data_IF_564785659841
#
_entry.id   IF_564785659841
#
_cell.length_a   1.000
_cell.length_b   1.000
_cell.length_c   1.000
_cell.angle_alpha   90.00
_cell.angle_beta   90.00
_cell.angle_gamma   90.00
#
_symmetry.space_group_name_H-M   'P 1'
#
loop_
_entity.id
_entity.type
_entity.pdbx_description
1 polymer ?
#
# COMPACT_ATOMS: atom_id res chain seq x y z
N UNK A 1 -14.73 3.84 -3.01
CA UNK A 1 -15.14 3.27 -4.98
C UNK A 1 -16.29 2.29 -5.18
N UNK A 2 -16.45 2.67 -6.10
CA UNK A 2 -17.72 1.63 -6.70
C UNK A 2 -16.89 0.51 -6.86
N UNK A 3 -17.76 -0.61 -5.78
CA UNK A 3 -17.15 -1.96 -5.76
C UNK A 3 -17.47 -2.45 -7.21
N UNK A 4 -16.19 -2.95 -8.24
CA UNK A 4 -16.11 -3.20 -9.57
C UNK A 4 -17.37 -4.24 -9.54
N UNK A 5 -17.82 -3.85 -10.43
CA UNK A 5 -19.28 -4.90 -11.19
C UNK A 5 -18.86 -6.22 -11.81
N UNK A 6 -18.72 -7.15 -11.17
CA UNK A 6 -18.35 -8.35 -11.87
C UNK A 6 -18.48 -8.68 -13.32
N UNK A 7 -17.66 -8.22 -14.09
CA UNK A 7 -17.36 -8.54 -15.55
C UNK A 7 -16.74 -7.05 -16.86
N UNK A 8 -16.49 -5.91 -15.73
CA UNK A 8 -16.19 -4.95 -17.03
C UNK A 8 -15.33 -4.10 -16.31
N UNK A 9 -14.13 -3.93 -15.62
CA UNK A 9 -13.30 -3.38 -15.69
C UNK A 9 -11.66 -3.94 -15.44
N UNK A 10 -10.71 -3.73 -15.93
CA UNK A 10 -9.57 -3.99 -16.24
C UNK A 10 -8.75 -4.33 -15.12
N UNK A 11 -7.59 -5.46 -14.37
CA UNK A 11 -6.99 -5.31 -13.31
C UNK A 11 -6.59 -3.83 -12.95
N UNK A 12 -6.68 -3.50 -11.75
CA UNK A 12 -5.96 -2.35 -11.20
C UNK A 12 -4.33 -2.96 -10.80
N UNK A 13 -3.56 -1.59 -11.90
CA UNK A 13 -1.96 -1.68 -11.82
C UNK A 13 -1.51 -0.86 -10.26
N UNK A 14 -1.69 -1.35 -8.77
CA UNK A 14 -0.66 -0.45 -8.40
C UNK A 14 0.66 -1.02 -8.15
N UNK A 15 1.49 0.32 -8.26
CA UNK A 15 2.87 0.57 -8.13
C UNK A 15 3.35 0.40 -7.13
N UNK A 16 3.95 -0.78 -6.37
CA UNK A 16 4.11 -1.06 -5.19
C UNK A 16 5.66 -0.19 -4.62
N UNK A 17 5.44 0.73 -3.93
CA UNK A 17 5.88 1.44 -3.18
C UNK A 17 6.38 2.53 -4.55
N UNK A 18 5.93 3.02 -5.45
CA UNK A 18 5.83 3.74 -6.57
C UNK A 18 6.96 2.56 -7.56
N UNK A 19 7.12 3.32 -8.55
CA UNK A 19 7.71 2.46 -9.26
C UNK A 19 9.30 1.67 -8.94
N UNK A 20 9.27 1.04 -7.96
CA UNK A 20 10.24 0.62 -7.30
C UNK A 20 11.37 -0.69 -8.05
N UNK A 21 10.98 -0.93 -9.06
CA UNK A 21 12.17 -1.64 -9.86
C UNK A 21 13.28 -0.71 -10.63
N UNK A 22 12.84 0.39 -10.36
CA UNK A 22 13.74 1.61 -11.05
C UNK A 22 14.10 2.70 -10.29
N UNK A 23 13.60 3.03 -9.43
CA UNK A 23 13.24 3.76 -8.71
C UNK A 23 13.64 3.91 -7.08
N UNK A 24 14.23 4.60 -6.08
CA UNK A 24 14.51 4.00 -4.83
C UNK A 24 12.89 3.92 -3.72
N UNK A 25 12.44 3.06 -3.64
CA UNK A 25 11.44 2.63 -3.18
C UNK A 25 10.64 3.81 -1.75
N UNK A 26 9.51 4.39 -2.08
CA UNK A 26 8.63 5.42 -0.93
C UNK A 26 9.79 6.45 -1.24
N UNK A 27 9.51 6.41 -2.41
CA UNK A 27 10.30 8.42 -2.32
C UNK A 27 9.52 8.72 -3.59
N UNK A 28 9.74 10.39 -3.79
CA UNK A 28 8.65 10.79 -4.41
C UNK A 28 9.26 10.61 -5.85
N UNK A 29 10.49 10.51 -5.92
CA UNK A 29 10.78 10.22 -7.48
C UNK A 29 9.64 8.53 -7.99
N UNK A 30 9.93 7.76 -7.24
CA UNK A 30 9.52 6.34 -7.01
C UNK A 30 7.79 6.68 -7.77
N UNK A 31 7.12 7.44 -7.23
CA UNK A 31 5.97 7.69 -7.29
C UNK A 31 5.40 8.45 -8.58
N UNK A 32 6.64 9.32 -8.43
CA UNK A 32 6.12 10.02 -10.01
C UNK A 32 6.62 9.25 -11.37
N UNK A 33 7.26 8.40 -11.12
CA UNK A 33 7.88 7.43 -12.38
C UNK A 33 6.72 6.45 -12.33
N UNK A 34 5.74 5.99 -11.50
CA UNK A 34 4.68 5.00 -11.26
C UNK A 34 3.44 5.87 -12.55
N UNK A 35 3.52 7.28 -11.92
CA UNK A 35 2.56 7.58 -12.19
C UNK A 35 2.75 8.09 -13.97
N UNK A 36 4.11 8.62 -14.42
CA UNK A 36 4.30 8.34 -15.61
C UNK A 36 4.33 7.35 -16.71
N UNK A 37 4.23 5.91 -15.95
CA UNK A 37 4.55 5.01 -16.16
C UNK A 37 2.91 4.29 -16.80
N UNK A 38 2.16 4.96 -16.32
CA UNK A 38 0.41 5.11 -16.55
C UNK A 38 0.15 3.99 -15.56
N UNK A 39 0.83 3.69 -14.30
CA UNK A 39 -0.16 3.16 -13.43
C UNK A 39 -1.55 3.37 -12.56
N UNK A 40 -2.64 2.66 -12.41
CA UNK A 40 -3.77 3.19 -12.19
C UNK A 40 -3.61 3.55 -10.51
N UNK A 41 -2.61 3.25 -9.56
CA UNK A 41 -2.72 3.63 -8.18
C UNK A 41 -0.97 3.26 -8.04
N UNK A 42 -0.90 3.94 -6.85
CA UNK A 42 0.24 4.09 -6.12
C UNK A 42 0.22 3.06 -5.34
N UNK A 43 1.04 2.76 -4.46
CA UNK A 43 1.36 1.91 -2.77
C UNK A 43 2.31 2.31 -2.24
N UNK A 44 1.79 2.46 -1.16
CA UNK A 44 3.05 3.03 0.06
C UNK A 44 2.68 2.52 1.53
N UNK A 45 3.74 2.70 2.16
CA UNK A 45 3.80 1.88 3.67
C UNK A 45 4.00 3.27 4.44
N UNK A 46 3.55 3.35 5.50
CA UNK A 46 3.52 4.90 6.58
C UNK A 46 3.47 3.75 8.08
N UNK A 47 4.60 4.42 8.41
CA UNK A 47 4.84 4.53 10.00
C UNK A 47 4.79 6.02 10.35
N UNK A 48 5.47 5.92 12.18
CA UNK A 48 5.51 7.49 13.12
C UNK A 48 6.82 7.74 12.48
N UNK A 49 7.14 8.89 12.89
CA UNK A 49 8.63 9.81 13.30
C UNK A 49 8.21 10.06 15.43
N UNK A 50 9.51 9.57 15.55
CA UNK A 50 9.44 10.21 17.59
C UNK A 50 8.29 11.03 17.84
N UNK A 51 8.26 12.34 16.76
CA UNK A 51 7.30 13.73 17.25
C UNK A 51 5.94 13.42 16.77
N UNK A 52 5.81 12.05 15.78
CA UNK A 52 4.22 12.01 15.81
C UNK A 52 4.22 12.32 13.76
N UNK A 53 4.92 12.47 12.86
CA UNK A 53 4.92 12.70 11.69
C UNK A 53 4.67 11.34 11.05
N UNK A 54 3.64 11.37 9.89
CA UNK A 54 3.28 10.48 9.41
C UNK A 54 4.19 10.35 8.26
N UNK A 55 5.68 9.52 8.05
CA UNK A 55 6.56 9.24 7.33
C UNK A 55 6.41 7.97 6.54
N UNK A 56 6.88 7.85 5.03
CA UNK A 56 6.31 7.03 3.93
C UNK A 56 8.29 6.41 4.20
N UNK A 57 7.63 5.15 5.07
CA UNK A 57 9.42 4.31 4.33
C UNK A 57 8.37 2.73 5.49
N UNK A 58 8.71 1.35 4.38
CA UNK A 58 8.45 0.15 4.61
C UNK A 58 9.39 -0.57 5.90
N UNK A 59 10.66 0.01 6.39
CA UNK A 59 11.12 -1.03 7.27
C UNK A 59 10.54 -0.33 8.40
N UNK A 60 10.53 -0.89 9.57
CA UNK A 60 10.37 -0.14 10.82
C UNK A 60 11.82 0.52 11.60
N UNK A 61 12.52 0.46 10.80
CA UNK A 61 14.13 0.97 10.89
C UNK A 61 14.89 1.92 9.80
N UNK A 62 15.85 2.34 9.51
CA UNK A 62 16.46 3.01 8.80
C UNK A 62 17.59 2.70 7.65
N UNK A 63 18.04 1.45 8.52
CA UNK A 63 19.68 0.94 7.63
C UNK A 63 19.35 0.33 6.12
N UNK A 64 18.08 -0.01 5.52
CA UNK A 64 17.95 -0.95 4.53
C UNK A 64 17.99 0.27 3.41
N UNK A 65 17.14 1.64 3.29
CA UNK A 65 16.94 2.44 2.62
C UNK A 65 17.35 3.49 2.69
N UNK A 66 18.13 4.10 3.66
CA UNK A 66 18.57 5.54 3.96
C UNK A 66 20.30 5.17 4.44
N UNK A 67 20.63 6.25 4.72
CA UNK A 67 21.87 6.86 5.40
C UNK A 67 22.20 6.85 6.29
N UNK A 68 20.55 6.91 7.08
CA UNK A 68 20.42 6.70 9.01
C UNK A 68 20.74 5.50 9.26
N UNK A 69 20.19 5.21 10.72
CA UNK A 69 20.64 3.82 11.27
C UNK A 69 19.51 3.69 13.00
N UNK A 70 18.64 2.68 12.65
CA UNK A 70 17.89 2.25 13.75
C UNK A 70 16.63 2.76 13.84
N UNK A 71 15.61 2.67 14.93
CA UNK A 71 14.14 2.72 14.59
C UNK A 71 13.65 4.16 13.83
N UNK A 72 12.99 4.28 13.22
CA UNK A 72 12.15 4.71 12.64
C UNK A 72 11.68 6.13 13.62
N UNK A 73 10.97 5.58 14.83
CA UNK A 73 10.26 6.20 15.79
C UNK A 73 11.11 6.54 16.70
N UNK A 74 12.19 6.39 16.66
CA UNK A 74 13.24 6.95 17.87
C UNK A 74 14.06 7.93 17.10
N UNK A 75 13.38 8.71 15.67
CA UNK A 75 14.16 10.31 15.37
C UNK A 75 13.32 11.09 15.16
N UNK A 76 13.08 12.61 15.35
CA UNK A 76 12.05 13.67 14.81
C UNK A 76 11.92 13.56 13.71
N UNK A 77 10.85 13.81 12.92
CA UNK A 77 11.05 14.32 11.47
C UNK A 77 11.83 15.05 10.65
N UNK A 78 12.48 15.98 11.93
CA UNK A 78 13.72 17.48 11.46
C UNK A 78 15.07 16.63 11.57
N UNK A 79 15.58 15.49 11.98
CA UNK A 79 16.53 14.09 11.45
C UNK A 79 16.14 13.54 10.87
N UNK A 80 14.91 12.58 10.01
CA UNK A 80 14.29 11.67 9.57
C UNK A 80 14.98 12.96 8.37
N UNK A 81 14.15 13.80 7.97
CA UNK A 81 13.81 14.87 6.66
C UNK A 81 15.52 15.37 5.89
N UNK A 82 16.54 14.75 6.57
CA UNK A 82 18.21 15.21 6.32
C UNK A 82 18.59 13.86 5.53
N UNK A 83 18.21 12.74 5.94
CA UNK A 83 18.64 11.49 5.49
C UNK A 83 18.78 11.35 3.90
N UNK A 84 19.26 10.50 3.51
CA UNK A 84 19.55 10.07 1.77
C UNK A 84 19.08 8.67 1.58
N UNK A 85 17.96 8.60 1.12
CA UNK A 85 16.51 7.45 1.19
C UNK A 85 17.20 7.28 -0.63
N UNK A 86 18.19 7.64 -1.14
CA UNK A 86 18.13 7.16 -2.79
C UNK A 86 19.62 6.62 -3.12
N UNK A 87 20.20 6.77 -2.07
CA UNK A 87 22.06 6.44 -2.77
C UNK A 87 22.15 4.96 -2.45
N UNK A 88 21.40 3.91 -1.58
CA UNK A 88 21.71 3.10 -1.57
C UNK A 88 20.80 2.06 -2.84
N UNK A 89 20.04 2.53 -3.85
CA UNK A 89 19.01 2.43 -4.76
C UNK A 89 20.68 2.33 -5.86
N UNK A 90 21.03 3.97 -6.13
CA UNK A 90 22.08 4.15 -6.68
C UNK A 90 22.54 5.46 -7.08
N UNK A 91 24.25 6.04 -7.38
CA UNK A 91 24.37 7.34 -7.05
C UNK A 91 23.51 8.11 -7.81
N UNK A 92 22.81 8.00 -8.95
CA UNK A 92 21.93 9.09 -9.63
C UNK A 92 20.67 9.39 -8.64
N UNK A 93 20.79 8.63 -7.61
CA UNK A 93 19.11 9.09 -6.77
C UNK A 93 19.89 9.56 -5.12
N UNK A 94 21.60 9.94 -5.16
CA UNK A 94 21.79 10.62 -3.92
C UNK A 94 21.10 11.63 -3.85
N UNK A 95 20.68 12.10 -2.48
CA UNK A 95 20.08 13.56 -2.01
C UNK A 95 18.32 13.23 -2.20
N UNK A 96 17.70 12.11 -2.53
CA UNK A 96 16.84 11.57 -2.22
C UNK A 96 16.02 11.82 -0.93
N UNK A 97 14.75 12.19 -0.59
CA UNK A 97 14.57 12.24 0.53
C UNK A 97 13.49 11.51 0.91
N UNK A 98 13.40 11.26 2.41
CA UNK A 98 11.82 10.37 3.04
C UNK A 98 10.99 11.17 2.84
N UNK A 99 9.68 11.29 2.13
CA UNK A 99 8.67 12.26 2.34
C UNK A 99 7.74 11.73 3.42
N UNK A 100 6.94 12.82 3.88
CA UNK A 100 5.76 12.92 4.53
C UNK A 100 4.39 11.75 3.51
N UNK A 101 3.61 11.36 4.39
CA UNK A 101 2.62 11.33 3.60
C UNK A 101 1.29 12.33 2.93
N UNK A 102 1.30 13.40 3.69
CA UNK A 102 1.28 14.53 2.89
C UNK A 102 1.52 14.92 1.80
N UNK A 103 2.95 14.71 1.51
CA UNK A 103 3.81 15.25 0.32
C UNK A 103 3.13 14.56 -1.09
N UNK A 104 3.14 13.37 -0.67
CA UNK A 104 3.17 12.08 -1.60
C UNK A 104 1.26 12.31 -1.85
N UNK A 105 0.33 12.78 -0.87
CA UNK A 105 -0.95 13.06 -0.99
C UNK A 105 -1.21 14.29 -2.10
N UNK A 106 0.35 15.40 -1.96
CA UNK A 106 -0.46 16.43 -2.38
C UNK A 106 -0.45 16.27 -4.10
N UNK A 107 1.08 15.51 -4.37
CA UNK A 107 1.57 15.07 -5.44
C UNK A 107 0.86 14.60 -6.60
N UNK A 108 0.49 12.91 -6.10
CA UNK A 108 -0.31 12.26 -6.91
C UNK A 108 -1.40 11.59 -6.41
N UNK A 109 -2.24 12.01 -5.00
CA UNK A 109 -3.28 11.63 -5.42
C UNK A 109 -4.69 12.24 -5.91
N UNK A 110 -3.99 13.27 -6.28
CA UNK A 110 -5.30 13.53 -7.25
C UNK A 110 -5.02 13.12 -8.37
N UNK A 111 -3.66 12.64 -8.94
CA UNK A 111 -3.55 12.12 -10.29
C UNK A 111 -4.14 10.66 -10.53
N UNK A 112 -4.05 9.70 -9.31
CA UNK A 112 -3.93 8.24 -9.52
C UNK A 112 -4.33 7.87 -8.04
N UNK A 113 -4.70 6.60 -7.52
CA UNK A 113 -5.34 6.19 -6.96
C UNK A 113 -4.43 6.20 -5.79
N UNK A 114 -4.68 5.98 -4.43
CA UNK A 114 -3.64 5.52 -3.36
C UNK A 114 -3.65 4.39 -2.64
N UNK A 115 -3.08 3.42 -2.53
CA UNK A 115 -3.07 2.44 -0.78
C UNK A 115 -1.93 3.02 -0.13
N UNK A 116 -2.45 2.88 1.01
CA UNK A 116 -2.10 3.10 2.18
C UNK A 116 -1.43 2.35 3.02
N UNK A 117 -0.56 1.71 3.02
CA UNK A 117 -0.43 0.59 3.88
C UNK A 117 0.17 1.22 5.60
N UNK A 118 -0.99 0.66 6.51
CA UNK A 118 -0.10 1.19 7.86
C UNK A 118 0.73 -0.18 8.29
N UNK A 119 1.85 0.40 8.59
CA UNK A 119 2.69 -0.68 8.95
C UNK A 119 2.17 -1.24 10.41
N UNK A 120 2.20 -2.41 10.87
CA UNK A 120 2.10 -3.43 12.59
C UNK A 120 2.59 -2.09 13.38
N UNK A 121 3.54 -2.04 13.33
CA UNK A 121 4.50 -1.25 13.97
C UNK A 121 4.36 -0.06 14.52
N UNK A 122 3.39 0.85 13.75
CA UNK A 122 2.75 2.14 13.75
C UNK A 122 1.89 1.87 14.31
N UNK A 123 0.65 0.93 14.06
CA UNK A 123 -0.45 0.94 14.78
C UNK A 123 -0.68 0.33 15.94
N UNK A 124 0.54 0.01 16.73
CA UNK A 124 0.60 -0.56 18.14
C UNK A 124 1.05 0.53 19.14
N UNK A 125 0.87 1.91 18.31
CA UNK A 125 1.56 2.99 20.03
C UNK A 125 0.01 2.88 20.85
N UNK A 126 0.73 2.73 22.09
CA UNK A 126 -0.53 2.97 23.01
C UNK A 126 -1.38 4.00 22.97
N UNK A 127 -2.53 3.75 23.18
CA UNK A 127 -3.19 4.80 23.39
C UNK A 127 -3.04 6.00 24.47
N UNK A 128 -1.60 5.51 25.53
CA UNK A 128 -1.91 6.19 26.83
C UNK A 128 0.03 6.84 26.21
N UNK A 129 0.44 7.01 25.27
CA UNK A 129 1.65 7.37 25.39
C UNK A 129 1.58 9.20 24.63
N UNK A 130 2.14 9.78 26.25
CA UNK A 130 1.54 11.20 25.42
C UNK A 130 2.02 12.36 24.86
N UNK A 131 0.75 12.24 24.17
CA UNK A 131 0.93 13.79 23.07
C UNK A 131 1.08 12.84 22.00
N UNK A 132 1.55 11.60 21.67
CA UNK A 132 0.75 10.84 20.03
C UNK A 132 -0.83 10.50 20.11
N UNK A 133 -1.01 10.91 18.28
CA UNK A 133 -1.85 11.01 18.07
C UNK A 133 -1.84 9.59 17.14
N UNK A 134 -3.01 8.54 17.40
CA UNK A 134 -2.22 7.32 16.70
C UNK A 134 -2.69 7.21 15.07
N UNK A 135 -1.64 6.59 14.40
CA UNK A 135 -1.40 6.96 12.67
C UNK A 135 -2.56 6.69 12.20
N UNK A 136 -3.62 5.95 12.93
CA UNK A 136 -5.15 5.48 12.19
C UNK A 136 -6.04 6.57 12.13
N UNK A 137 -5.93 7.63 13.47
CA UNK A 137 -6.66 8.92 13.40
C UNK A 137 -5.85 9.85 12.43
N UNK A 138 -4.82 10.17 12.54
CA UNK A 138 -3.64 10.90 11.26
C UNK A 138 -3.90 10.81 9.91
N UNK A 139 -4.22 8.97 9.86
CA UNK A 139 -4.34 8.77 8.13
C UNK A 139 -6.05 9.43 7.69
N UNK A 140 -7.01 8.76 8.83
CA UNK A 140 -8.13 9.12 8.40
C UNK A 140 -8.12 10.56 8.79
N UNK A 141 -8.06 11.73 9.34
CA UNK A 141 -8.06 12.69 9.22
C UNK A 141 -6.87 14.06 7.85
N UNK A 142 -5.96 12.86 7.49
CA UNK A 142 -5.06 13.56 6.37
C UNK A 142 -6.20 13.32 5.42
N UNK A 143 -6.61 12.21 5.38
CA UNK A 143 -7.42 12.09 3.72
C UNK A 143 -8.36 12.70 3.84
N UNK A 144 -8.96 12.61 4.82
CA UNK A 144 -10.38 14.09 5.02
C UNK A 144 -10.06 15.53 4.76
N UNK A 145 -9.38 16.09 5.38
CA UNK A 145 -9.04 17.58 5.01
C UNK A 145 -8.48 17.43 3.32
N UNK A 146 -8.27 16.48 2.93
CA UNK A 146 -7.63 16.74 1.36
C UNK A 146 -8.88 16.34 0.30
N UNK A 147 -9.72 15.46 0.50
CA UNK A 147 -10.98 15.01 0.01
C UNK A 147 -10.75 13.89 -1.10
N UNK A 148 -9.82 13.11 -0.27
CA UNK A 148 -9.21 11.80 -1.15
C UNK A 148 -10.13 10.55 -0.47
N UNK A 149 -11.49 11.12 -0.01
CA UNK A 149 -11.62 9.12 0.51
C UNK A 149 -11.80 8.46 -0.84
N UNK A 150 -12.48 8.74 -1.58
CA UNK A 150 -12.69 8.22 -2.98
C UNK A 150 -11.52 7.52 -3.79
N UNK A 151 -10.45 8.23 -3.32
CA UNK A 151 -9.26 8.05 -4.27
C UNK A 151 -8.56 7.07 -3.30
N UNK A 152 -8.32 6.85 -2.21
CA UNK A 152 -7.74 5.60 -0.91
C UNK A 152 -8.26 4.41 -0.85
N UNK A 153 -7.11 3.64 -0.26
CA UNK A 153 -7.73 2.64 0.22
C UNK A 153 -6.70 2.48 1.24
N UNK A 154 -7.11 2.41 2.44
CA UNK A 154 -6.05 2.41 4.02
C UNK A 154 -5.84 0.76 3.91
N UNK A 155 -4.95 0.13 3.53
CA UNK A 155 -4.58 -1.59 4.31
C UNK A 155 -4.17 -1.41 5.16
N UNK A 156 -3.93 -2.88 6.45
CA UNK A 156 -2.71 -3.38 7.27
C UNK A 156 -3.24 -4.65 7.56
N UNK A 157 -2.21 -5.32 7.76
CA UNK A 157 -1.90 -6.91 8.43
C UNK A 157 -2.55 -6.74 9.71
N UNK A 158 -2.59 -5.51 10.33
CA UNK A 158 -3.29 -5.43 11.90
C UNK A 158 -4.86 -4.78 11.82
N UNK A 159 -5.55 -5.95 11.84
CA UNK A 159 -7.23 -6.37 11.92
C UNK A 159 -7.62 -4.98 12.98
N UNK A 160 -6.63 -4.69 14.16
CA UNK A 160 -7.16 -3.61 15.03
C UNK A 160 -6.98 -2.34 14.71
N UNK A 161 -6.30 -1.69 13.69
CA UNK A 161 -5.95 -0.69 12.96
C UNK A 161 -7.10 -0.62 12.01
N UNK A 162 -7.74 -1.56 10.87
CA UNK A 162 -8.70 -1.66 10.14
C UNK A 162 -10.12 -1.45 10.90
N UNK A 163 -10.35 -1.81 12.05
CA UNK A 163 -11.43 -1.77 13.03
C UNK A 163 -11.48 -0.32 13.37
N UNK A 164 -10.44 0.09 14.22
CA UNK A 164 -9.83 1.81 14.67
C UNK A 164 -10.54 2.44 13.06
N UNK A 165 -10.27 2.38 11.63
CA UNK A 165 -9.89 3.48 10.90
C UNK A 165 -11.71 3.35 10.36
N UNK A 166 -12.35 2.29 10.16
CA UNK A 166 -13.44 1.84 10.32
C UNK A 166 -14.61 2.69 11.47
N UNK A 167 -14.11 2.46 11.99
CA UNK A 167 -15.22 3.33 13.34
C UNK A 167 -14.87 5.11 13.53
N UNK A 168 -13.41 5.40 12.93
CA UNK A 168 -13.29 6.78 12.43
C UNK A 168 -13.72 7.38 11.14
N UNK A 169 -14.21 6.47 10.10
CA UNK A 169 -14.66 7.06 9.17
C UNK A 169 -15.55 5.61 8.09
N UNK A 170 -16.71 5.79 8.31
CA UNK A 170 -17.39 4.44 8.17
C UNK A 170 -17.86 4.38 6.25
N UNK A 171 -16.90 5.61 5.51
CA UNK A 171 -16.72 5.39 4.24
C UNK A 171 -15.59 4.77 3.51
N UNK A 172 -14.66 5.06 4.05
CA UNK A 172 -13.40 4.94 4.01
C UNK A 172 -12.82 3.60 2.84
N UNK A 173 -12.48 3.41 2.22
CA UNK A 173 -11.85 1.95 1.93
C UNK A 173 -11.08 1.62 2.49
N UNK A 174 -10.91 -0.12 2.87
CA UNK A 174 -10.45 -0.72 3.71
C UNK A 174 -9.90 -1.80 2.98
N UNK A 175 -8.55 -2.03 2.93
CA UNK A 175 -7.65 -3.72 2.63
C UNK A 175 -7.50 -4.49 3.99
N UNK A 176 -7.44 -5.96 3.53
CA UNK A 176 -6.89 -6.23 4.78
C UNK A 176 -6.00 -7.43 3.83
N UNK A 177 -4.42 -7.09 4.25
CA UNK A 177 -3.66 -7.61 3.99
C UNK A 177 -3.62 -9.27 5.10
N UNK A 178 -2.61 -10.12 4.24
CA UNK A 178 -2.50 -11.32 5.43
C UNK A 178 -1.58 -12.18 4.49
N UNK A 179 -0.38 -13.38 5.03
CA UNK A 179 0.09 -14.07 4.84
C UNK A 179 -0.39 -15.56 4.26
N UNK A 180 -1.89 -15.65 4.91
CA UNK A 180 -2.24 -17.45 4.56
C UNK A 180 -2.11 -18.07 5.87
N UNK A 181 -2.93 -17.44 6.58
CA UNK A 181 -3.09 -17.53 8.26
C UNK A 181 -3.93 -18.93 8.10
N UNK A 182 -3.57 -20.08 8.75
CA UNK A 182 -4.57 -21.60 8.95
C UNK A 182 -5.84 -21.25 9.48
N UNK A 183 -6.29 -22.11 8.72
CA UNK A 183 -8.18 -21.66 9.57
C UNK A 183 -8.93 -20.10 10.02
N UNK A 184 -8.35 -19.14 9.49
CA UNK A 184 -9.16 -17.88 9.42
C UNK A 184 -9.92 -18.03 8.41
N UNK A 185 -11.45 -17.71 8.88
CA UNK A 185 -12.63 -17.25 7.63
C UNK A 185 -12.33 -15.65 7.14
N UNK A 186 -11.83 -15.61 6.35
CA UNK A 186 -11.66 -14.11 5.60
C UNK A 186 -12.92 -13.88 5.16
N UNK A 187 -13.41 -14.11 4.60
CA UNK A 187 -14.81 -13.70 4.11
C UNK A 187 -15.49 -12.77 5.61
N UNK A 188 -15.61 -13.87 6.52
CA UNK A 188 -16.14 -13.48 7.73
C UNK A 188 -15.29 -11.95 8.23
N UNK A 189 -14.05 -12.11 8.20
CA UNK A 189 -13.61 -10.46 8.55
C UNK A 189 -13.54 -9.63 7.69
N UNK A 190 -13.68 -9.69 5.96
CA UNK A 190 -13.87 -8.97 5.40
C UNK A 190 -15.24 -7.96 5.64
N UNK A 191 -16.45 -8.90 6.25
CA UNK A 191 -17.28 -8.59 6.38
C UNK A 191 -17.80 -7.64 7.57
N UNK A 192 -16.51 -8.13 8.55
CA UNK A 192 -16.44 -7.57 9.91
C UNK A 192 -16.67 -6.34 10.48
N UNK A 193 -15.45 -5.93 9.05
CA UNK A 193 -14.67 -4.54 9.29
C UNK A 193 -15.62 -4.04 7.95
N UNK A 194 -15.98 -3.94 7.18
CA UNK A 194 -16.37 -3.65 6.71
C UNK A 194 -15.25 -3.01 4.71
N UNK A 195 -14.46 -4.14 4.72
CA UNK A 195 -13.83 -4.17 3.47
C UNK A 195 -14.29 -3.93 2.39
N UNK A 196 -13.06 -3.31 1.24
CA UNK A 196 -13.67 -2.70 0.13
C UNK A 196 -13.04 -3.85 -0.50
N UNK A 197 -11.53 -4.17 -0.36
CA UNK A 197 -10.43 -5.36 -0.83
C UNK A 197 -9.80 -6.43 0.13
N UNK A 198 -9.31 -7.59 -0.01
CA UNK A 198 -8.64 -8.40 0.48
C UNK A 198 -7.29 -8.59 -0.31
N UNK A 199 -5.96 -8.51 0.17
CA UNK A 199 -4.88 -8.20 -0.40
C UNK A 199 -3.99 -9.68 0.21
N UNK A 200 -4.15 -10.49 -0.56
CA UNK A 200 -3.64 -12.33 0.26
C UNK A 200 -2.17 -11.95 -0.21
N UNK A 201 -1.07 -13.02 0.41
CA UNK A 201 -0.01 -13.26 -0.19
C UNK A 201 -0.44 -13.98 -1.66
N UNK A 202 0.40 -13.89 -2.68
CA UNK A 202 -0.29 -14.98 -3.77
C UNK A 202 -0.03 -16.28 -4.07
N UNK A 203 0.80 -16.54 -3.20
CA UNK A 203 1.26 -18.11 -2.81
C UNK A 203 0.61 -19.24 -1.82
N UNK A 204 -0.57 -18.31 -0.97
CA UNK A 204 -1.26 -18.63 -0.01
C UNK A 204 -2.50 -18.83 -0.56
N UNK A 205 -2.80 -17.84 -2.04
CA UNK A 205 -4.14 -18.13 -2.38
C UNK A 205 -4.48 -18.83 -3.36
N UNK A 206 -5.68 -19.55 -2.70
CA UNK A 206 -6.12 -20.77 -3.08
C UNK A 206 -7.13 -20.34 -4.28
N UNK A 207 -7.47 -21.35 -5.76
CA UNK A 207 -8.79 -20.74 -6.44
C UNK A 207 -10.11 -20.49 -5.83
N UNK A 208 -10.85 -21.54 -4.94
CA UNK A 208 -11.39 -21.50 -4.13
C UNK A 208 -11.20 -20.43 -2.77
N UNK A 209 -10.67 -19.94 -2.75
CA UNK A 209 -10.90 -18.76 -1.51
C UNK A 209 -10.85 -17.35 -2.86
N UNK A 210 -10.40 -17.51 -3.86
CA UNK A 210 -10.17 -16.32 -4.83
C UNK A 210 -11.52 -16.21 -5.37
N UNK A 211 -12.18 -17.03 -5.75
CA UNK A 211 -13.48 -17.28 -6.50
C UNK A 211 -14.55 -17.14 -5.32
N UNK A 212 -14.37 -16.98 -3.60
CA UNK A 212 -15.62 -16.79 -2.72
C UNK A 212 -15.57 -15.20 -3.06
N UNK A 213 -14.03 -14.60 -2.84
CA UNK A 213 -13.22 -13.50 -2.18
C UNK A 213 -14.39 -12.58 -3.09
N UNK A 214 -13.94 -13.01 -4.57
CA UNK A 214 -14.56 -12.10 -5.78
C UNK A 214 -16.44 -12.16 -5.71
N UNK A 215 -16.76 -13.57 -5.62
CA UNK A 215 -18.16 -14.05 -5.35
C UNK A 215 -18.92 -12.63 -4.54
N UNK A 216 -18.25 -12.21 -3.30
CA UNK A 216 -18.89 -11.38 -2.70
C UNK A 216 -18.48 -10.25 -3.16
N UNK A 217 -18.13 -10.00 -4.16
CA UNK A 217 -17.77 -8.22 -4.74
C UNK A 217 -16.85 -7.95 -4.29
N UNK A 218 -15.80 -8.22 -3.32
CA UNK A 218 -14.57 -7.79 -2.77
C UNK A 218 -13.60 -7.80 -3.88
N UNK A 219 -12.71 -6.32 -3.90
CA UNK A 219 -11.15 -6.34 -4.53
C UNK A 219 -10.57 -7.08 -4.45
N UNK A 220 -9.53 -8.37 -5.06
CA UNK A 220 -8.31 -8.90 -5.17
C UNK A 220 -7.13 -8.70 -5.29
N UNK A 221 -6.48 -7.96 -4.49
CA UNK A 221 -5.47 -7.48 -4.98
C UNK A 221 -3.90 -8.50 -4.29
N UNK A 222 -3.78 -9.31 -4.59
CA UNK A 222 -2.42 -10.06 -4.60
C UNK A 222 -1.30 -9.58 -4.33
N UNK A 223 -0.31 -9.52 -3.43
CA UNK A 223 1.34 -9.45 -2.75
C UNK A 223 2.12 -10.34 -3.30
N UNK A 224 3.32 -10.30 -3.65
CA UNK A 224 4.01 -11.20 -3.86
C UNK A 224 5.84 -10.40 -3.18
N UNK A 225 6.64 -11.14 -2.73
CA UNK A 225 7.89 -10.72 -2.22
C UNK A 225 8.52 -10.80 -3.54
N UNK A 226 9.81 -9.55 -3.19
CA UNK A 226 10.18 -8.97 -4.13
C UNK A 226 10.86 -9.81 -6.11
N UNK A 227 11.52 -11.23 -5.45
CA UNK A 227 11.59 -12.41 -6.66
C UNK A 227 11.04 -12.63 -7.11
N UNK A 228 9.67 -12.40 -6.58
CA UNK A 228 8.29 -12.90 -7.44
C UNK A 228 7.32 -12.47 -8.22
N UNK A 229 8.04 -11.19 -7.62
CA UNK A 229 7.48 -9.34 -8.83
C UNK A 229 7.56 -9.76 -10.38
N UNK A 230 7.15 -10.80 -11.37
CA UNK A 230 7.82 -11.24 -12.40
C UNK A 230 6.25 -11.42 -13.29
N UNK A 231 6.89 -11.43 -14.75
CA UNK A 231 5.79 -11.87 -15.44
C UNK A 231 4.91 -12.78 -14.80
N UNK A 232 5.54 -14.26 -14.53
CA UNK A 232 4.96 -15.38 -14.20
C UNK A 232 4.31 -15.33 -13.42
N UNK A 233 4.22 -14.52 -12.26
CA UNK A 233 3.48 -14.03 -10.60
C UNK A 233 2.52 -13.15 -11.14
N UNK A 234 2.59 -12.25 -12.01
CA UNK A 234 1.49 -11.68 -12.48
C UNK A 234 0.43 -12.26 -13.28
N UNK A 235 0.99 -13.17 -14.29
CA UNK A 235 0.19 -13.74 -14.65
C UNK A 235 -0.86 -14.80 -13.87
N UNK A 236 -0.25 -15.82 -12.97
CA UNK A 236 -0.74 -16.62 -12.18
C UNK A 236 -1.68 -15.68 -11.14
N UNK A 237 -1.41 -14.60 -10.81
CA UNK A 237 -2.44 -13.64 -9.84
C UNK A 237 -3.38 -13.43 -10.87
N UNK A 238 -3.41 -12.69 -12.40
CA UNK A 238 -4.51 -12.76 -13.09
C UNK A 238 -5.85 -14.01 -13.49
N UNK A 239 -4.48 -14.99 -13.38
CA UNK A 239 -5.39 -16.30 -13.56
C UNK A 239 -6.13 -16.80 -12.44
N UNK A 240 -5.57 -16.45 -11.33
CA UNK A 240 -6.75 -16.67 -10.09
C UNK A 240 -7.84 -15.55 -9.52
N UNK A 241 -8.05 -14.54 -11.13
CA UNK A 241 -8.59 -13.40 -11.11
C UNK A 241 -8.83 -12.39 -10.45
N UNK A 242 -7.29 -11.76 -10.12
CA UNK A 242 -7.39 -10.47 -9.22
C UNK A 242 -7.81 -9.74 -10.47
N UNK A 243 -8.06 -8.97 -9.17
CA UNK A 243 -8.99 -7.14 -10.07
C UNK A 243 -7.81 -6.00 -9.36
N UNK A 244 -6.84 -6.50 -9.28
CA UNK A 244 -5.47 -5.76 -9.08
C UNK A 244 -4.39 -5.85 -8.48
N UNK A 245 -3.06 -6.14 -8.87
CA UNK A 245 -1.75 -6.27 -8.49
C UNK A 245 -0.85 -5.28 -8.21
N UNK A 246 -0.15 -5.75 -6.80
CA UNK A 246 1.15 -4.61 -6.36
C UNK A 246 2.40 -4.89 -7.09
N UNK A 247 3.02 -4.33 -8.29
CA UNK A 247 3.64 -4.39 -9.06
C UNK A 247 4.76 -3.57 -9.00
N UNK A 248 5.75 -3.66 -8.88
CA UNK A 248 7.63 -3.07 -8.45
C UNK A 248 7.51 -2.53 -10.07
N UNK A 249 6.86 -3.29 -11.21
CA UNK A 249 7.21 -2.43 -12.75
C UNK A 249 6.14 -2.46 -12.81
N UNK A 250 5.39 -1.32 -12.97
CA UNK A 250 4.28 -1.12 -13.57
C UNK A 250 4.05 -1.34 -14.70
N UNK A 251 5.09 -1.38 -15.74
CA UNK A 251 5.00 -1.48 -17.59
C UNK A 251 5.31 -2.90 -17.53
N UNK A 252 5.84 -3.70 -16.74
CA UNK A 252 5.47 -5.45 -16.52
C UNK A 252 3.99 -5.77 -16.56
N UNK A 253 3.63 -5.04 -15.65
CA UNK A 253 1.95 -5.56 -15.36
C UNK A 253 1.28 -5.00 -16.49
N UNK A 254 1.13 -4.04 -16.80
CA UNK A 254 0.29 -3.02 -17.72
C UNK A 254 0.69 -4.02 -18.80
N UNK A 255 1.67 -4.41 -19.65
CA UNK A 255 1.74 -5.26 -21.08
C UNK A 255 1.42 -6.50 -20.95
N UNK A 256 1.40 -7.72 -19.56
CA UNK A 256 0.38 -8.33 -18.82
C UNK A 256 -0.79 -8.52 -18.82
N UNK A 257 -1.80 -7.22 -18.43
CA UNK A 257 -3.01 -7.19 -18.86
C UNK A 257 -3.25 -6.86 -19.99
N UNK A 258 -2.77 -6.30 -20.80
CA UNK A 258 -2.98 -5.39 -22.26
C UNK A 258 -2.96 -7.05 -22.93
N UNK A 259 -1.76 -8.09 -23.18
CA UNK A 259 -1.76 -9.22 -23.38
C UNK A 259 -2.75 -9.90 -23.02
N UNK A 260 -3.62 -10.08 -22.15
CA UNK A 260 -5.28 -11.06 -21.84
C UNK A 260 -5.93 -10.38 -22.07
N UNK A 261 -6.39 -8.77 -22.74
CA UNK A 261 -7.44 -8.42 -23.49
C UNK A 261 -7.56 -8.56 -24.70
N UNK A 262 -6.42 -9.15 -25.47
CA UNK A 262 -6.57 -9.13 -26.81
C UNK A 262 -6.37 -10.52 -27.62
N UNK A 263 -6.90 -11.46 -26.41
CA UNK A 263 -6.89 -12.96 -26.14
C UNK A 263 -8.30 -13.35 -26.16
#
# INVERSE_FOLDING_TARGET
MPASRPGAAAPLCWAHRGHSAAFPENTMPAFEAAVAAGADGVELDVTLSADGRLVVIHDATLDRTTDGHGPVSALPWGELARLDAGSWFGPQFAGVRLPLLEEVLEVVGRRVLVNIEIKPEAACVPAWAPGVVPVERQVAALVRRMGLQERVVVSSFNLQSLVALRSLDAALPLGLLCEGEANVDFLALLGAIGAASFHPWLDALDPALAGRVRAAGYGLFPWVYAEANTPEGMARALDLGATGFFANDPALFLAARAARAGG
#
